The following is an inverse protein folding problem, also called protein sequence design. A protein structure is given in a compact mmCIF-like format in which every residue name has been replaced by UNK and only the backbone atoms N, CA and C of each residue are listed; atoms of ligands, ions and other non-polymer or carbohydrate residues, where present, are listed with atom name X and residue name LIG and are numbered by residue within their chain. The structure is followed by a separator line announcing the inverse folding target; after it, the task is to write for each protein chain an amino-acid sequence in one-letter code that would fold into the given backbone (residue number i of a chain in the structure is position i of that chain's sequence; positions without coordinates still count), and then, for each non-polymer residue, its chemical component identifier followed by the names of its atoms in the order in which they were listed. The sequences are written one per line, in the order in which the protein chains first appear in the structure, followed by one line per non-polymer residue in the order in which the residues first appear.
data_IF_075494526963
#
_entry.id   IF_075494526963
#
_cell.length_a   1.000
_cell.length_b   1.000
_cell.length_c   1.000
_cell.angle_alpha   90.00
_cell.angle_beta   90.00
_cell.angle_gamma   90.00
#
_symmetry.space_group_name_H-M   'P 1'
#
loop_
_entity.id
_entity.type
_entity.pdbx_description
1 polymer ?
#
# COMPACT_ATOMS: atom_id res chain seq x y z
N UNK A 1 18.25 -15.96 8.38
CA UNK A 1 17.47 -15.11 9.69
C UNK A 1 16.83 -16.06 10.58
N UNK A 2 17.37 -15.83 11.77
CA UNK A 2 16.54 -16.44 13.22
C UNK A 2 15.93 -15.64 13.53
N UNK A 3 14.09 -15.72 13.87
CA UNK A 3 13.59 -14.51 14.37
C UNK A 3 13.03 -15.37 15.41
N UNK A 4 12.84 -14.83 16.94
CA UNK A 4 11.97 -15.11 17.51
C UNK A 4 10.61 -14.39 17.83
N UNK A 5 9.56 -15.58 18.03
CA UNK A 5 8.82 -14.36 17.91
C UNK A 5 7.53 -14.86 19.08
N UNK A 6 7.15 -13.97 19.52
CA UNK A 6 6.26 -14.43 21.22
C UNK A 6 5.00 -13.50 20.90
N UNK A 7 4.10 -13.67 21.58
CA UNK A 7 2.79 -13.20 21.91
C UNK A 7 2.51 -13.01 23.07
N UNK A 8 2.14 -11.74 23.35
CA UNK A 8 1.74 -10.98 24.86
C UNK A 8 0.71 -9.87 24.27
N UNK A 9 0.05 -9.79 25.85
CA UNK A 9 -0.82 -8.70 25.97
C UNK A 9 -0.41 -7.33 26.35
N UNK A 10 -0.37 -6.46 25.43
CA UNK A 10 0.04 -4.81 26.03
C UNK A 10 -0.89 -4.55 27.26
N UNK A 11 -0.02 -4.25 27.97
CA UNK A 11 -0.48 -3.43 29.17
C UNK A 11 0.19 -2.48 30.10
N UNK A 12 -0.76 -1.21 30.44
CA UNK A 12 -0.34 -0.27 30.31
C UNK A 12 0.89 0.94 29.36
N UNK A 13 0.72 0.43 28.30
CA UNK A 13 1.53 0.71 27.20
C UNK A 13 3.13 -0.28 27.46
N UNK A 14 3.41 -1.20 28.13
CA UNK A 14 4.38 -2.00 28.28
C UNK A 14 4.46 -3.48 28.07
N UNK A 15 4.91 -3.64 27.11
CA UNK A 15 5.16 -5.31 26.59
C UNK A 15 6.52 -5.84 27.58
N UNK A 16 5.83 -7.01 28.44
CA UNK A 16 6.69 -7.78 29.07
C UNK A 16 7.68 -8.63 27.77
N UNK A 17 8.54 -8.83 28.12
CA UNK A 17 9.49 -9.50 27.30
C UNK A 17 9.69 -11.08 28.11
N UNK A 18 9.67 -12.02 27.68
CA UNK A 18 10.01 -13.19 28.34
C UNK A 18 11.33 -13.48 28.93
N UNK A 19 11.49 -13.83 29.78
CA UNK A 19 13.13 -14.24 30.47
C UNK A 19 13.62 -15.37 29.75
N UNK A 20 12.81 -16.18 29.59
CA UNK A 20 13.21 -17.73 28.98
C UNK A 20 14.96 -17.42 27.36
N UNK A 21 14.38 -16.48 27.22
CA UNK A 21 14.84 -15.62 26.10
C UNK A 21 16.01 -14.45 26.08
N UNK A 22 16.28 -14.25 27.66
CA UNK A 22 17.18 -13.06 28.11
C UNK A 22 18.20 -12.75 27.47
N UNK A 23 18.60 -13.69 27.46
CA UNK A 23 20.69 -13.84 27.52
C UNK A 23 20.63 -14.00 25.43
N UNK A 24 19.45 -14.17 25.01
CA UNK A 24 19.38 -13.54 23.09
C UNK A 24 19.35 -12.44 23.03
N UNK A 25 18.62 -11.78 23.70
CA UNK A 25 18.29 -10.48 23.61
C UNK A 25 19.27 -9.05 23.57
N UNK A 26 20.34 -9.78 24.76
CA UNK A 26 21.34 -8.74 25.04
C UNK A 26 22.26 -8.08 24.15
N UNK A 27 22.09 -6.74 23.75
CA UNK A 27 22.84 -6.03 23.06
C UNK A 27 22.28 -6.24 21.70
N UNK A 28 20.90 -6.56 21.85
CA UNK A 28 20.19 -7.05 20.21
C UNK A 28 18.98 -5.60 19.81
N UNK A 29 18.69 -4.83 18.84
CA UNK A 29 17.60 -4.07 18.21
C UNK A 29 16.60 -5.14 18.47
N UNK A 30 15.65 -4.44 19.04
CA UNK A 30 14.39 -5.37 18.84
C UNK A 30 13.45 -3.89 18.13
N UNK A 31 12.64 -4.73 17.53
CA UNK A 31 11.05 -4.22 16.80
C UNK A 31 10.17 -4.91 17.08
N UNK A 32 9.06 -4.28 17.24
CA UNK A 32 7.36 -4.55 17.91
C UNK A 32 6.81 -3.84 17.10
N UNK A 33 5.49 -5.01 16.84
CA UNK A 33 4.08 -4.86 16.13
C UNK A 33 3.20 -5.07 16.51
N UNK A 34 2.46 -3.97 17.05
CA UNK A 34 1.12 -4.03 17.10
C UNK A 34 0.03 -4.64 16.42
N UNK A 35 -0.43 -6.38 16.64
CA UNK A 35 -2.05 -6.26 15.62
C UNK A 35 -2.79 -5.85 16.83
N UNK A 36 -4.04 -5.39 16.25
CA UNK A 36 -5.39 -5.64 16.66
C UNK A 36 -5.66 -6.94 16.28
N UNK A 37 -6.38 -8.02 17.29
CA UNK A 37 -7.10 -9.18 17.00
C UNK A 37 -8.54 -8.88 16.85
N UNK A 38 -8.89 -7.90 15.68
CA UNK A 38 -9.97 -7.36 15.36
C UNK A 38 -10.48 -8.61 14.66
N UNK A 39 -11.81 -9.42 14.27
CA UNK A 39 -12.24 -9.77 13.84
C UNK A 39 -12.12 -9.19 12.36
N UNK A 40 -11.64 -9.96 11.14
CA UNK A 40 -11.62 -9.23 9.78
C UNK A 40 -12.72 -8.85 9.33
N UNK A 41 -13.02 -7.80 9.31
CA UNK A 41 -14.83 -6.86 9.10
C UNK A 41 -14.87 -8.20 7.21
N UNK A 42 -15.96 -9.29 7.47
CA UNK A 42 -16.33 -9.29 6.56
C UNK A 42 -16.20 -8.35 5.18
N UNK A 43 -15.79 -8.64 4.09
CA UNK A 43 -16.58 -7.72 3.14
C UNK A 43 -17.40 -8.17 2.56
N UNK A 44 -18.47 -6.84 3.41
CA UNK A 44 -19.77 -7.26 3.39
C UNK A 44 -20.28 -5.48 2.53
N UNK A 45 -19.23 -4.99 1.62
CA UNK A 45 -19.10 -4.07 0.95
C UNK A 45 -19.80 -4.69 -0.54
N UNK A 46 -21.09 -5.20 -1.03
CA UNK A 46 -21.28 -5.38 -2.36
C UNK A 46 -20.63 -4.43 -2.97
N UNK A 47 -19.65 -5.33 -4.02
CA UNK A 47 -18.60 -4.65 -4.59
C UNK A 47 -19.03 -3.76 -5.62
N UNK A 48 -19.18 -2.47 -5.50
CA UNK A 48 -20.01 -1.24 -5.53
C UNK A 48 -19.61 -1.27 -7.65
N UNK A 49 -18.54 -1.59 -7.81
CA UNK A 49 -17.91 -2.05 -9.20
C UNK A 49 -18.84 -3.39 -9.92
N UNK A 50 -19.70 -3.67 -9.49
CA UNK A 50 -20.57 -5.10 -9.94
C UNK A 50 -22.11 -4.08 -10.47
N UNK A 51 -21.74 -3.33 -10.50
CA UNK A 51 -22.32 -2.41 -11.65
C UNK A 51 -22.10 -1.65 -12.62
N UNK A 52 -22.15 -2.27 -14.06
CA UNK A 52 -21.67 -1.93 -15.37
C UNK A 52 -22.16 0.13 -14.81
N UNK A 53 -20.66 0.63 -15.03
CA UNK A 53 -20.56 1.86 -15.26
C UNK A 53 -21.18 2.49 -16.34
N UNK A 54 -21.90 3.42 -16.35
CA UNK A 54 -22.48 3.45 -17.77
C UNK A 54 -22.23 4.96 -17.65
N UNK A 55 -21.65 5.03 -18.22
CA UNK A 55 -20.96 6.73 -18.32
C UNK A 55 -21.58 7.45 -19.32
N UNK A 56 -22.71 8.22 -18.75
CA UNK A 56 -23.46 8.64 -19.39
C UNK A 56 -22.68 10.36 -18.92
N UNK A 57 -22.09 10.57 -19.52
CA UNK A 57 -22.06 12.32 -20.42
C UNK A 57 -20.19 12.76 -20.25
N UNK A 58 -19.34 12.78 -19.42
CA UNK A 58 -18.36 13.06 -19.12
C UNK A 58 -17.24 12.75 -19.72
N UNK A 59 -17.36 11.25 -20.60
CA UNK A 59 -15.77 11.28 -21.03
C UNK A 59 -15.90 11.35 -22.49
N UNK A 60 -17.02 12.13 -23.44
CA UNK A 60 -17.03 12.59 -24.94
C UNK A 60 -16.78 14.09 -24.61
N UNK A 61 -16.66 14.67 -24.02
CA UNK A 61 -16.41 16.26 -23.67
C UNK A 61 -15.06 16.48 -24.61
N UNK A 62 -14.74 17.42 -25.17
CA UNK A 62 -12.74 16.85 -25.58
C UNK A 62 -12.31 17.44 -24.48
N UNK A 63 -11.06 16.91 -24.29
CA UNK A 63 -9.99 16.55 -24.13
C UNK A 63 -9.33 18.06 -22.96
N UNK A 64 -9.72 19.20 -23.83
CA UNK A 64 -8.74 20.36 -23.36
C UNK A 64 -9.94 20.50 -22.67
N UNK A 65 -11.33 20.27 -21.93
CA UNK A 65 -11.91 20.93 -20.87
C UNK A 65 -11.15 21.36 -19.41
N UNK A 66 -10.94 22.15 -18.60
CA UNK A 66 -10.40 22.18 -17.12
C UNK A 66 -11.38 21.08 -16.57
N UNK A 67 -11.11 20.47 -15.89
CA UNK A 67 -11.23 19.14 -14.96
C UNK A 67 -12.29 20.07 -13.79
N UNK A 68 -12.92 19.28 -13.85
CA UNK A 68 -14.88 20.37 -12.93
C UNK A 68 -13.36 20.16 -11.49
N UNK A 69 -13.57 21.28 -10.34
CA UNK A 69 -12.92 21.71 -9.22
C UNK A 69 -13.12 20.36 -8.39
N UNK A 70 -14.64 20.09 -8.57
CA UNK A 70 -14.99 18.58 -7.17
C UNK A 70 -14.86 17.47 -8.09
N UNK A 71 -14.81 17.33 -9.72
CA UNK A 71 -14.43 16.07 -10.12
C UNK A 71 -13.16 14.90 -8.92
N UNK A 72 -13.69 13.38 -9.03
CA UNK A 72 -12.56 12.95 -8.59
C UNK A 72 -11.35 13.01 -8.68
N UNK A 73 -11.28 13.27 -9.94
CA UNK A 73 -9.61 13.13 -10.58
C UNK A 73 -8.65 15.01 -9.98
N UNK A 74 -9.84 15.66 -10.36
CA UNK A 74 -9.26 16.97 -9.33
C UNK A 74 -8.19 17.15 -8.02
N UNK A 75 -8.35 15.91 -7.53
CA UNK A 75 -7.86 15.40 -6.13
C UNK A 75 -6.61 14.93 -6.34
N UNK A 76 -6.77 14.11 -7.18
CA UNK A 76 -5.36 13.29 -8.09
C UNK A 76 -4.13 14.14 -7.98
N UNK A 77 -3.24 14.30 -6.79
CA UNK A 77 -2.20 14.98 -7.36
C UNK A 77 -1.08 14.72 -8.57
N UNK A 78 -0.69 15.35 -9.05
CA UNK A 78 -0.53 15.29 -10.87
C UNK A 78 0.53 14.33 -10.36
N UNK A 79 0.75 13.00 -10.83
CA UNK A 79 1.73 12.32 -11.15
C UNK A 79 2.62 12.52 -12.28
N UNK A 80 3.23 13.54 -12.43
CA UNK A 80 4.15 13.46 -13.60
C UNK A 80 5.20 11.86 -13.78
N UNK A 81 4.74 10.96 -14.70
CA UNK A 81 5.51 10.05 -14.71
C UNK A 81 6.35 10.36 -15.79
N UNK A 82 7.56 10.55 -15.64
CA UNK A 82 8.27 10.24 -16.56
C UNK A 82 8.98 9.16 -17.04
N UNK A 83 8.65 8.36 -17.99
CA UNK A 83 9.76 7.04 -18.58
C UNK A 83 10.43 7.82 -19.99
N UNK A 84 11.54 7.25 -20.00
CA UNK A 84 12.12 7.00 -21.10
C UNK A 84 11.48 6.53 -22.67
N UNK A 85 11.84 7.61 -23.85
CA UNK A 85 10.76 7.20 -24.74
C UNK A 85 10.96 5.22 -25.38
N UNK A 86 11.70 4.86 -24.87
CA UNK A 86 11.53 3.63 -25.02
C UNK A 86 11.27 2.34 -24.31
N UNK A 87 10.61 3.25 -23.17
CA UNK A 87 10.13 2.19 -21.85
C UNK A 87 9.12 0.49 -22.37
N UNK A 88 8.46 1.18 -23.41
CA UNK A 88 7.14 0.27 -23.88
C UNK A 88 7.90 -0.75 -24.79
N UNK A 89 8.98 -0.46 -25.21
CA UNK A 89 9.39 -1.43 -26.41
C UNK A 89 10.52 -2.82 -25.16
N UNK A 90 11.17 -2.05 -24.44
CA UNK A 90 11.99 -2.73 -23.74
C UNK A 90 11.53 -2.46 -21.97
N UNK A 91 10.33 -3.08 -21.56
CA UNK A 91 9.95 -3.46 -20.36
C UNK A 91 10.53 -4.52 -19.05
N UNK A 92 10.83 -5.47 -19.91
CA UNK A 92 11.76 -6.17 -19.24
C UNK A 92 12.92 -6.07 -18.76
N UNK A 93 13.73 -5.24 -19.27
CA UNK A 93 15.29 -4.40 -19.10
C UNK A 93 15.01 -3.47 -18.20
N UNK A 94 14.05 -2.99 -18.18
CA UNK A 94 14.02 -1.65 -16.57
C UNK A 94 13.51 -2.45 -15.77
N UNK A 95 12.78 -3.54 -16.18
CA UNK A 95 12.35 -4.26 -14.99
C UNK A 95 13.34 -5.21 -14.02
N UNK A 96 14.12 -5.74 -14.75
CA UNK A 96 15.07 -6.35 -14.65
C UNK A 96 16.36 -5.47 -14.08
N UNK A 97 16.32 -4.05 -14.16
CA UNK A 97 17.49 -3.13 -14.05
C UNK A 97 18.72 -3.20 -14.75
N UNK A 98 18.88 -3.73 -15.79
CA UNK A 98 19.82 -3.79 -17.00
C UNK A 98 19.85 -2.32 -17.87
N UNK A 99 18.42 -2.16 -17.98
CA UNK A 99 18.44 -0.10 -18.15
C UNK A 99 18.11 0.21 -16.87
N UNK A 100 19.08 0.86 -15.86
CA UNK A 100 19.23 2.13 -15.54
C UNK A 100 18.79 3.03 -16.11
N UNK A 101 17.85 3.99 -15.19
CA UNK A 101 17.35 5.37 -15.94
C UNK A 101 18.17 6.23 -14.56
#
# INVERSE_FOLDING_TARGET
MQAIEFQTTLHNGIVTIPSDYAAQWEGKTIRVIVLDDAPPIPATEANPLKGSVTYEGDLLGPIDEPIAPNSLLSRLKQIKITAPPDFSENLDAYLNGEKNV
#
